data_IF_135162331249
#
_entry.id   IF_135162331249
#
_cell.length_a   1.000
_cell.length_b   1.000
_cell.length_c   1.000
_cell.angle_alpha   90.00
_cell.angle_beta   90.00
_cell.angle_gamma   90.00
#
_symmetry.space_group_name_H-M   'P 1'
#
loop_
_entity.id
_entity.type
_entity.pdbx_description
1 polymer ?
#
# COMPACT_ATOMS: atom_id res chain seq x y z
N UNK A 1 -20.26 -5.67 -7.78
CA UNK A 1 -18.83 -5.29 -7.92
C UNK A 1 -17.72 -5.41 -6.68
N UNK A 2 -16.81 -5.38 -6.72
CA UNK A 2 -15.66 -5.64 -5.65
C UNK A 2 -15.64 -4.00 -5.37
N UNK A 3 -15.15 -4.18 -4.20
CA UNK A 3 -15.04 -2.69 -3.25
C UNK A 3 -13.90 -2.66 -2.69
N UNK A 4 -12.40 -2.40 -3.88
CA UNK A 4 -11.38 -2.59 -3.22
C UNK A 4 -10.62 -1.70 -2.51
N UNK A 5 -11.31 -0.40 -2.16
CA UNK A 5 -11.27 0.43 -0.87
C UNK A 5 -11.52 -0.29 0.23
N UNK A 6 -12.52 -0.74 0.16
CA UNK A 6 -12.76 -2.04 1.64
C UNK A 6 -11.97 -2.70 1.91
N UNK A 7 -11.50 -3.20 0.72
CA UNK A 7 -10.77 -4.37 0.61
C UNK A 7 -9.45 -3.98 1.49
N UNK A 8 -9.02 -3.07 0.99
CA UNK A 8 -7.67 -2.89 1.33
C UNK A 8 -7.73 -2.12 3.16
N UNK A 9 -9.32 -1.34 3.27
CA UNK A 9 -9.22 -1.21 4.66
C UNK A 9 -9.19 -1.78 5.51
N UNK A 10 -9.98 -3.30 5.29
CA UNK A 10 -9.85 -4.91 5.90
C UNK A 10 -8.47 -5.42 6.02
N UNK A 11 -7.69 -5.29 4.86
CA UNK A 11 -5.97 -5.66 5.62
C UNK A 11 -5.96 -4.82 6.28
N UNK A 12 -5.63 -3.33 5.62
CA UNK A 12 -4.70 -2.84 6.60
C UNK A 12 -5.02 -2.79 8.21
N UNK A 13 -5.99 -3.00 8.49
CA UNK A 13 -6.64 -2.85 10.02
C UNK A 13 -6.02 -4.37 10.73
N UNK A 14 -6.14 -4.96 9.73
CA UNK A 14 -5.94 -6.77 9.85
C UNK A 14 -4.24 -6.90 10.14
N UNK A 15 -3.77 -6.39 9.47
CA UNK A 15 -2.06 -5.68 9.84
C UNK A 15 -1.54 -5.23 10.75
N UNK A 16 -2.66 -4.09 10.91
CA UNK A 16 -2.45 -2.92 12.24
C UNK A 16 -2.19 -4.07 13.21
N UNK A 17 -3.32 -5.08 13.49
CA UNK A 17 -3.23 -5.57 14.23
C UNK A 17 -2.44 -6.83 14.84
N UNK A 18 -2.12 -7.56 13.77
CA UNK A 18 -0.91 -8.29 13.77
C UNK A 18 0.26 -7.57 13.92
N UNK A 19 0.14 -6.28 13.31
CA UNK A 19 2.03 -6.13 14.29
C UNK A 19 1.64 -5.19 15.63
N UNK A 20 0.60 -5.00 15.66
CA UNK A 20 0.67 -4.34 17.16
C UNK A 20 0.26 -5.60 18.56
N UNK A 21 0.44 -6.48 17.78
CA UNK A 21 0.27 -7.98 19.05
C UNK A 21 2.10 -8.79 18.18
N UNK A 22 2.71 -8.17 17.84
CA UNK A 22 4.25 -8.49 17.48
C UNK A 22 4.15 -9.55 16.73
N UNK A 23 3.49 -9.04 15.62
CA UNK A 23 3.66 -9.87 14.41
C UNK A 23 3.43 -11.21 14.60
N UNK A 24 2.75 -11.72 15.09
CA UNK A 24 2.49 -12.95 15.24
C UNK A 24 1.83 -14.09 14.17
N UNK A 25 2.72 -14.58 12.90
CA UNK A 25 2.14 -14.60 11.62
C UNK A 25 0.96 -15.76 11.97
N UNK A 26 0.73 -16.71 13.53
CA UNK A 26 -0.27 -17.58 13.71
C UNK A 26 -1.73 -17.48 14.40
N UNK A 27 -1.89 -16.57 14.26
CA UNK A 27 -2.72 -15.43 14.65
C UNK A 27 -3.44 -14.62 13.33
N UNK A 28 -2.77 -14.29 12.45
CA UNK A 28 -3.39 -13.65 10.88
C UNK A 28 -4.87 -13.89 10.70
N UNK A 29 -5.29 -15.31 10.39
CA UNK A 29 -6.29 -15.77 9.94
C UNK A 29 -7.33 -15.88 10.85
N UNK A 30 -7.23 -15.58 11.77
CA UNK A 30 -8.43 -15.45 12.79
C UNK A 30 -8.88 -13.85 12.70
N UNK A 31 -7.72 -12.99 12.78
CA UNK A 31 -7.96 -11.76 13.17
C UNK A 31 -8.50 -11.49 11.52
N UNK A 32 -8.05 -11.68 10.32
CA UNK A 32 -8.74 -12.07 9.24
C UNK A 32 -10.11 -12.18 8.70
N UNK A 33 -10.57 -13.32 9.30
CA UNK A 33 -11.86 -13.65 9.33
C UNK A 33 -12.61 -12.86 10.15
N UNK A 34 -12.08 -12.19 11.13
CA UNK A 34 -13.11 -11.51 12.36
C UNK A 34 -13.40 -10.53 11.40
N UNK A 35 -12.41 -9.69 10.91
CA UNK A 35 -12.79 -8.16 10.35
C UNK A 35 -13.46 -8.29 8.97
N UNK A 36 -13.38 -9.64 8.38
CA UNK A 36 -13.93 -9.77 7.18
C UNK A 36 -15.36 -9.57 7.59
N UNK A 37 -15.62 -10.89 8.73
CA UNK A 37 -17.51 -10.91 9.55
C UNK A 37 -17.65 -9.59 9.76
N UNK A 38 -17.03 -8.74 10.84
CA UNK A 38 -17.32 -7.42 10.97
C UNK A 38 -17.73 -6.04 10.07
N UNK A 39 -16.70 -5.79 9.08
CA UNK A 39 -16.68 -4.78 8.50
C UNK A 39 -16.73 -5.07 7.34
N UNK A 40 -16.63 -6.57 6.79
CA UNK A 40 -17.19 -6.93 5.35
C UNK A 40 -18.05 -8.32 4.76
N UNK A 41 -19.19 -8.13 5.69
CA UNK A 41 -20.17 -8.86 4.94
C UNK A 41 -20.94 -8.66 3.87
N UNK A 42 -20.88 -9.61 3.04
CA UNK A 42 -21.14 -9.48 1.67
C UNK A 42 -20.34 -9.03 0.66
N UNK A 43 -18.67 -8.63 0.55
CA UNK A 43 -17.51 -8.36 0.80
C UNK A 43 -17.68 -9.61 -0.58
N UNK A 44 -17.57 -9.33 -1.96
CA UNK A 44 -17.66 -10.14 -3.05
C UNK A 44 -16.08 -10.62 -3.65
N UNK A 45 -15.39 -9.72 -3.22
CA UNK A 45 -13.87 -9.98 -3.60
C UNK A 45 -12.89 -10.01 -2.38
N UNK A 46 -13.19 -11.17 -1.45
CA UNK A 46 -12.56 -11.69 -0.40
C UNK A 46 -11.33 -12.28 -0.72
N UNK A 47 -10.91 -12.59 -2.00
CA UNK A 47 -9.98 -13.48 -2.53
C UNK A 47 -8.57 -12.29 -2.76
N UNK A 48 -9.06 -11.42 -3.20
CA UNK A 48 -8.07 -10.37 -2.92
C UNK A 48 -7.73 -9.99 -1.91
N UNK A 49 -8.81 -10.24 -0.82
CA UNK A 49 -7.90 -9.71 0.75
C UNK A 49 -6.93 -10.86 1.24
N UNK A 50 -7.35 -12.21 1.09
CA UNK A 50 -6.71 -13.61 1.37
C UNK A 50 -5.01 -12.95 0.53
N UNK A 51 -5.07 -12.96 -0.59
CA UNK A 51 -4.18 -13.26 -1.84
C UNK A 51 -2.98 -11.56 -0.89
N UNK A 52 -3.66 -10.72 -0.79
CA UNK A 52 -2.43 -9.33 -0.49
C UNK A 52 -2.29 -9.43 1.11
N UNK A 53 -2.83 -9.77 2.22
CA UNK A 53 -2.39 -10.62 3.24
C UNK A 53 -1.14 -10.98 2.79
N UNK A 54 -1.52 -12.55 2.00
CA UNK A 54 -0.85 -13.62 2.09
C UNK A 54 0.31 -12.80 1.35
N UNK A 55 0.69 -12.30 -0.04
CA UNK A 55 1.68 -11.39 -0.18
C UNK A 55 2.62 -10.63 0.57
N UNK A 56 1.42 -10.00 1.94
CA UNK A 56 3.07 -8.91 2.92
C UNK A 56 3.36 -9.98 3.78
N UNK A 57 2.92 -10.84 4.13
CA UNK A 57 3.59 -11.32 4.79
C UNK A 57 4.83 -12.33 3.96
N UNK A 58 4.81 -13.15 2.98
CA UNK A 58 5.52 -13.87 2.52
C UNK A 58 6.67 -12.85 2.24
N UNK A 59 6.52 -11.91 1.69
CA UNK A 59 7.44 -10.92 1.94
C UNK A 59 7.85 -10.01 2.91
N UNK A 60 7.81 -9.78 4.36
CA UNK A 60 7.52 -8.83 4.80
C UNK A 60 8.92 -8.22 5.28
N UNK A 61 9.91 -9.37 5.08
CA UNK A 61 11.24 -9.02 5.50
C UNK A 61 11.61 -8.05 4.51
N UNK A 62 11.48 -8.12 3.19
CA UNK A 62 11.96 -7.41 1.88
C UNK A 62 11.47 -6.27 1.71
N UNK A 63 10.33 -6.31 2.19
CA UNK A 63 9.45 -5.09 2.12
C UNK A 63 10.25 -3.98 3.42
N UNK A 64 9.92 -4.57 4.46
CA UNK A 64 9.87 -3.90 5.61
C UNK A 64 11.70 -3.16 5.26
N UNK A 65 12.69 -3.92 4.86
CA UNK A 65 14.00 -3.47 4.31
C UNK A 65 13.59 -2.26 3.25
N UNK A 66 12.62 -2.17 2.58
CA UNK A 66 13.13 -1.64 1.60
C UNK A 66 12.35 0.06 2.30
N UNK A 67 11.36 -0.46 3.12
CA UNK A 67 10.85 0.47 4.21
C UNK A 67 12.33 1.52 5.19
N UNK A 68 12.64 0.85 5.21
CA UNK A 68 14.28 1.16 5.86
C UNK A 68 15.47 2.28 5.44
N UNK A 69 15.16 1.51 4.02
CA UNK A 69 16.52 2.03 3.43
C UNK A 69 15.99 3.78 3.05
N UNK A 70 13.96 3.37 2.25
CA UNK A 70 13.80 4.53 1.42
C UNK A 70 13.55 5.51 2.64
N UNK A 71 13.46 5.38 3.93
CA UNK A 71 12.81 6.61 4.74
C UNK A 71 13.87 6.33 5.68
N UNK A 72 15.13 6.51 5.46
CA UNK A 72 16.03 6.42 6.33
C UNK A 72 16.55 7.11 8.00
N UNK A 73 15.75 8.38 7.90
CA UNK A 73 15.45 8.74 9.07
C UNK A 73 14.70 8.67 9.99
N UNK A 74 13.69 7.42 9.35
CA UNK A 74 12.73 6.91 10.56
C UNK A 74 12.87 5.62 11.14
N UNK A 75 13.41 4.69 11.67
CA UNK A 75 13.34 3.47 12.24
C UNK A 75 11.89 2.72 11.87
N UNK A 76 11.92 1.54 11.71
CA UNK A 76 10.49 0.81 11.54
C UNK A 76 9.79 0.90 12.70
N UNK A 77 10.00 0.80 13.67
CA UNK A 77 9.70 0.97 14.70
C UNK A 77 8.89 1.97 15.29
N UNK A 78 9.95 3.48 14.55
CA UNK A 78 8.69 5.18 15.42
C UNK A 78 8.30 5.12 14.03
N UNK A 79 7.96 4.89 13.20
CA UNK A 79 6.85 5.12 12.05
C UNK A 79 5.71 4.28 12.67
N UNK A 80 4.45 5.60 12.44
CA UNK A 80 3.08 4.37 13.40
C UNK A 80 2.78 3.87 12.46
N UNK A 81 2.06 2.81 13.26
CA UNK A 81 1.24 1.63 13.08
C UNK A 81 0.40 1.86 11.75
N UNK A 82 -0.03 2.65 11.66
CA UNK A 82 -1.22 3.06 10.73
C UNK A 82 -0.25 3.12 9.53
N UNK A 83 1.23 4.15 9.16
CA UNK A 83 1.88 4.17 8.15
C UNK A 83 2.56 2.93 8.00
N UNK A 84 2.98 2.83 8.17
CA UNK A 84 3.92 1.27 8.06
C UNK A 84 3.48 0.14 7.82
N UNK A 85 1.74 -0.16 8.29
CA UNK A 85 0.97 -0.97 7.45
C UNK A 85 0.23 -0.39 6.40
N UNK A 86 -0.03 0.62 6.19
CA UNK A 86 0.02 1.10 4.65
C UNK A 86 1.25 0.87 3.90
N UNK A 87 2.15 0.76 4.33
CA UNK A 87 3.34 1.54 3.59
C UNK A 87 3.75 -0.28 2.53
N UNK A 88 3.71 -1.05 3.82
CA UNK A 88 3.41 -2.39 3.62
C UNK A 88 2.88 -3.26 2.39
N UNK A 89 1.63 -3.00 2.41
CA UNK A 89 0.31 -2.98 1.10
C UNK A 89 0.83 -2.02 0.20
N UNK A 90 1.28 -1.06 0.48
CA UNK A 90 1.43 -0.33 -1.21
C UNK A 90 2.56 -1.23 -1.83
N UNK A 91 3.80 -0.99 -0.94
CA UNK A 91 5.06 -1.73 -1.58
C UNK A 91 4.61 -2.89 -2.25
N UNK A 92 3.92 -3.75 -1.29
CA UNK A 92 3.88 -4.88 -1.85
C UNK A 92 3.13 -4.64 -3.63
N UNK A 93 2.07 -3.90 -3.34
CA UNK A 93 1.34 -3.74 -4.78
C UNK A 93 2.14 -3.24 -6.01
N UNK A 94 3.18 -2.43 -5.61
CA UNK A 94 3.50 -1.31 -6.17
C UNK A 94 4.95 -2.39 -7.10
N UNK A 95 5.24 -3.12 -6.02
CA UNK A 95 6.58 -3.84 -6.65
C UNK A 95 6.76 -5.09 -6.68
N UNK A 96 5.22 -6.17 -6.28
CA UNK A 96 5.23 -7.81 -6.06
C UNK A 96 4.51 -7.84 -6.77
N UNK A 97 3.10 -7.11 -6.88
CA UNK A 97 1.61 -7.18 -7.50
C UNK A 97 1.68 -7.58 -8.88
N UNK A 98 0.72 -8.01 -9.28
CA UNK A 98 0.22 -7.95 -10.34
C UNK A 98 -0.05 -6.45 -11.56
N UNK A 99 0.92 -6.05 -11.89
CA UNK A 99 0.61 -4.51 -12.43
C UNK A 99 -0.74 -4.76 -13.58
N UNK A 100 -0.76 -5.77 -14.27
CA UNK A 100 -2.08 -5.96 -14.98
C UNK A 100 -3.66 -5.51 -14.14
N UNK A 101 -3.82 -6.04 -12.97
CA UNK A 101 -4.93 -5.85 -12.24
C UNK A 101 -4.92 -4.83 -11.36
N UNK A 102 -3.19 -4.30 -10.79
CA UNK A 102 -3.02 -3.18 -10.10
C UNK A 102 -1.92 -2.42 -10.75
N UNK A 103 -2.50 -1.21 -11.45
CA UNK A 103 -1.10 -0.52 -12.08
C UNK A 103 -0.46 0.14 -10.87
N UNK A 104 1.03 0.56 -11.25
CA UNK A 104 1.48 0.78 -10.26
C UNK A 104 1.04 2.53 -9.92
N UNK A 105 0.39 3.43 -10.35
CA UNK A 105 -0.29 4.50 -10.20
C UNK A 105 -1.47 4.00 -8.97
N UNK A 106 -1.90 3.48 -9.24
CA UNK A 106 -2.81 3.02 -8.72
C UNK A 106 -2.90 2.35 -6.99
N UNK A 107 -2.28 1.82 -7.36
CA UNK A 107 -1.33 1.10 -6.23
C UNK A 107 -1.12 2.45 -5.13
N UNK A 108 0.01 3.57 -5.74
CA UNK A 108 0.28 4.42 -4.88
C UNK A 108 -0.86 5.33 -4.39
N UNK A 109 -2.23 5.67 -5.31
CA UNK A 109 -3.42 6.59 -4.96
C UNK A 109 -3.89 6.04 -3.71
N UNK A 110 -4.27 4.49 -4.20
CA UNK A 110 -5.38 3.98 -2.89
C UNK A 110 -4.48 3.36 -1.76
N UNK A 111 -3.09 3.54 -1.79
CA UNK A 111 -2.48 3.54 0.03
C UNK A 111 -2.24 5.30 0.20
N UNK A 112 -2.44 6.17 -0.76
CA UNK A 112 -2.28 7.40 -0.10
C UNK A 112 -3.70 8.01 0.70
N UNK A 113 -4.71 7.33 -0.04
CA UNK A 113 -6.17 7.31 0.53
C UNK A 113 -6.42 6.50 1.70
N UNK A 114 -6.21 5.46 1.52
CA UNK A 114 -6.05 5.01 2.86
C UNK A 114 -5.18 5.53 4.02
N UNK A 115 -4.35 6.12 3.54
CA UNK A 115 -3.21 6.78 5.02
C UNK A 115 -4.14 8.04 5.13
N UNK A 116 -4.59 8.80 4.38
CA UNK A 116 -5.63 9.66 4.93
C UNK A 116 -6.71 9.55 5.42
N UNK A 117 -7.61 8.65 5.25
CA UNK A 117 -8.37 7.88 5.96
C UNK A 117 -8.47 7.74 6.94
N UNK A 118 -7.13 6.43 7.50
CA UNK A 118 -6.72 6.29 9.01
C UNK A 118 -5.94 7.22 9.48
N UNK A 119 -5.36 7.75 8.82
CA UNK A 119 -4.01 9.11 9.44
C UNK A 119 -3.83 10.38 9.30
N UNK A 120 -4.83 10.31 8.32
CA UNK A 120 -5.21 11.94 7.87
C UNK A 120 -4.35 12.54 7.06
N UNK A 121 -4.08 14.15 7.17
CA UNK A 121 -3.68 14.47 5.79
C UNK A 121 -1.96 14.23 5.82
N UNK A 122 -1.34 14.01 6.98
CA UNK A 122 0.06 14.12 7.47
C UNK A 122 0.41 12.93 7.18
N UNK A 123 -0.21 11.76 7.31
CA UNK A 123 0.23 10.54 6.96
C UNK A 123 -0.15 10.37 5.62
N UNK A 124 -0.82 10.83 4.47
CA UNK A 124 -1.16 10.74 3.19
C UNK A 124 0.15 11.29 2.55
N UNK A 125 0.60 12.32 3.05
CA UNK A 125 1.69 13.00 2.29
C UNK A 125 3.02 12.45 3.00
N UNK A 126 3.22 11.59 4.13
CA UNK A 126 4.37 10.69 4.58
C UNK A 126 4.37 9.45 3.68
N UNK A 127 2.91 8.92 2.98
CA UNK A 127 2.99 7.79 2.74
C UNK A 127 3.46 7.89 0.98
N UNK A 128 2.84 9.33 0.03
CA UNK A 128 3.27 9.41 -1.27
C UNK A 128 4.62 10.01 -1.22
N UNK A 129 4.84 10.17 0.33
CA UNK A 129 6.68 10.59 -0.18
C UNK A 129 7.71 9.63 -0.24
N UNK A 130 7.72 8.47 0.58
CA UNK A 130 7.97 7.03 0.39
C UNK A 130 7.74 6.05 -0.67
N UNK A 131 6.49 6.33 -1.22
CA UNK A 131 6.15 5.59 -2.12
C UNK A 131 6.78 6.39 -3.76
N UNK A 132 6.40 7.31 -3.92
CA UNK A 132 6.91 8.02 -4.72
C UNK A 132 8.52 8.18 -5.13
N UNK A 133 9.16 8.09 -4.03
CA UNK A 133 10.47 7.88 -3.75
C UNK A 133 10.80 6.70 -4.81
N UNK A 134 10.44 5.12 -4.26
CA UNK A 134 9.88 4.26 -4.77
C UNK A 134 9.76 4.35 -6.46
N UNK A 135 8.57 4.43 -6.49
CA UNK A 135 8.36 4.85 -7.86
C UNK A 135 9.43 5.21 -8.47
N UNK A 136 9.79 6.47 -8.25
CA UNK A 136 10.83 7.27 -9.23
C UNK A 136 12.11 6.07 -9.45
N UNK A 137 12.61 5.67 -8.15
CA UNK A 137 13.60 4.94 -8.32
C UNK A 137 13.49 3.70 -8.98
N UNK A 138 11.85 2.68 -9.46
CA UNK A 138 12.25 2.01 -10.60
C UNK A 138 11.83 2.53 -11.89
N UNK A 139 12.04 3.89 -12.17
CA UNK A 139 11.80 4.02 -13.35
C UNK A 139 10.69 4.49 -13.96
N UNK A 140 9.73 5.10 -12.38
CA UNK A 140 8.25 5.18 -13.20
C UNK A 140 7.26 4.68 -14.26
N UNK A 141 7.35 2.92 -13.88
CA UNK A 141 6.43 2.28 -14.82
C UNK A 141 5.50 2.71 -15.26
N UNK A 142 4.74 2.53 -16.37
CA UNK A 142 3.30 2.58 -16.78
C UNK A 142 3.07 4.23 -16.53
N UNK A 143 3.98 5.21 -16.38
CA UNK A 143 3.84 6.60 -16.65
C UNK A 143 3.23 7.46 -17.98
N UNK A 144 3.62 6.41 -18.94
CA UNK A 144 3.36 7.06 -20.48
C UNK A 144 2.09 6.56 -20.45
N UNK A 145 1.79 5.48 -19.88
CA UNK A 145 -0.07 4.60 -20.07
C UNK A 145 -0.81 5.62 -19.55
N UNK A 146 -0.27 6.09 -18.61
CA UNK A 146 -1.50 6.97 -17.56
C UNK A 146 -1.18 8.46 -18.06
N UNK A 147 -0.88 9.10 -18.40
CA UNK A 147 -0.68 10.19 -19.15
C UNK A 147 -1.59 10.47 -20.37
N UNK A 148 -2.66 11.46 -20.47
CA UNK A 148 -3.38 11.94 -21.60
C UNK A 148 -2.30 12.43 -22.87
N UNK A 149 -1.84 12.37 -23.50
CA UNK A 149 -0.67 12.81 -24.27
C UNK A 149 -1.24 14.41 -24.36
N UNK A 150 -0.33 14.15 -24.01
CA UNK A 150 -0.05 15.17 -23.85
C UNK A 150 0.27 15.68 -24.72
N UNK A 151 0.97 15.83 -24.99
CA UNK A 151 0.82 16.14 -24.97
C UNK A 151 1.81 16.42 -24.45
N UNK A 152 2.09 16.83 -24.82
CA UNK A 152 3.04 16.82 -24.48
C UNK A 152 3.44 17.02 -23.90
N UNK A 153 3.21 17.84 -24.09
CA UNK A 153 4.37 17.88 -22.85
C UNK A 153 4.60 18.35 -22.44
N UNK A 154 4.91 18.90 -22.86
CA UNK A 154 5.25 18.96 -21.76
C UNK A 154 5.96 19.52 -20.55
N UNK A 155 5.99 19.94 -21.50
CA UNK A 155 6.56 20.14 -20.39
C UNK A 155 6.83 19.89 -19.69
N UNK A 156 7.21 20.39 -20.14
CA UNK A 156 7.86 20.39 -19.41
C UNK A 156 8.34 20.19 -18.74
N UNK A 157 7.98 20.55 -18.46
CA UNK A 157 8.09 20.63 -17.61
C UNK A 157 8.81 20.40 -16.47
N UNK A 158 8.73 20.73 -17.32
CA UNK A 158 8.98 20.74 -16.67
C UNK A 158 9.15 20.43 -15.95
N UNK A 159 9.77 20.97 -16.15
CA UNK A 159 10.23 20.28 -15.30
C UNK A 159 10.17 19.80 -15.04
N UNK A 160 10.35 20.19 -15.93
CA UNK A 160 10.50 19.89 -14.89
C UNK A 160 10.24 20.11 -14.66
N UNK A 161 10.47 19.92 -14.84
CA UNK A 161 10.81 19.94 -14.58
C UNK A 161 10.39 19.79 -14.37
#
# INVERSE_FOLDING_TARGET
MANRHLSRSIVMQTLYEWDFNNRNDSKIEKILERNLKEFGPGLEDSQFVHALIKGVLENKEKIDEIIVKTAPEWPLEQINLVDRNILRIGIYELLLGNREEVPPKVAINEAIELAKSFGGETSGKFVNGVLGTIYRAIGEPGKEEGSPRKGKTEEPMTNDK
#
